data_IF_425715696914
#
_entry.id   IF_425715696914
#
_cell.length_a   1.000
_cell.length_b   1.000
_cell.length_c   1.000
_cell.angle_alpha   90.00
_cell.angle_beta   90.00
_cell.angle_gamma   90.00
#
_symmetry.space_group_name_H-M   'P 1'
#
loop_
_entity.id
_entity.type
_entity.pdbx_description
1 polymer ?
#
# COMPACT_ATOMS: atom_id res chain seq x y z
N UNK A 1 5.53 1.85 -7.97
CA UNK A 1 5.24 1.88 -7.10
C UNK A 1 5.77 3.29 -6.60
N UNK A 2 5.15 4.01 -5.13
CA UNK A 2 6.44 4.94 -4.29
C UNK A 2 7.12 4.54 -3.33
N UNK A 3 8.24 4.94 -2.91
CA UNK A 3 8.86 4.54 -1.86
C UNK A 3 9.43 5.20 -1.55
N UNK A 4 10.20 4.94 0.15
CA UNK A 4 10.27 6.49 0.93
C UNK A 4 11.23 4.82 1.81
N UNK A 5 12.52 5.40 2.59
CA UNK A 5 12.91 4.95 3.43
C UNK A 5 12.85 5.54 4.90
N UNK A 6 12.87 4.62 5.36
CA UNK A 6 12.44 5.53 6.90
C UNK A 6 13.76 5.09 7.95
N UNK A 7 14.09 6.23 8.74
CA UNK A 7 15.07 5.81 9.56
C UNK A 7 14.53 5.55 11.03
N UNK A 8 13.28 4.43 11.02
CA UNK A 8 12.85 4.14 12.35
C UNK A 8 12.75 2.64 12.32
N UNK A 9 12.63 1.76 13.15
CA UNK A 9 12.42 0.33 13.30
C UNK A 9 11.13 -0.17 12.40
N UNK A 10 11.00 -1.35 11.94
CA UNK A 10 9.47 -1.77 11.59
C UNK A 10 8.26 -1.82 11.82
N UNK A 11 7.69 -1.75 13.20
CA UNK A 11 6.92 -2.00 13.66
C UNK A 11 6.55 -0.26 13.91
N UNK A 12 7.27 0.88 13.93
CA UNK A 12 7.36 1.93 14.42
C UNK A 12 6.96 2.95 13.14
N UNK A 13 7.43 2.16 11.91
CA UNK A 13 7.27 2.28 10.54
C UNK A 13 5.68 1.97 9.94
N UNK A 14 5.36 0.83 10.56
CA UNK A 14 3.78 0.40 10.17
C UNK A 14 2.92 1.17 10.64
N UNK A 15 3.30 1.57 12.12
CA UNK A 15 2.44 2.62 13.23
C UNK A 15 2.40 3.63 11.90
N UNK A 16 3.50 4.36 11.29
CA UNK A 16 2.87 5.53 11.10
C UNK A 16 2.29 5.43 9.44
N UNK A 17 2.77 4.61 9.22
CA UNK A 17 1.88 4.26 7.69
C UNK A 17 0.59 3.97 7.97
N UNK A 18 0.16 3.45 9.06
CA UNK A 18 -1.39 3.38 8.85
C UNK A 18 -1.88 4.54 9.28
N UNK A 19 -1.54 5.70 10.30
CA UNK A 19 -1.76 6.91 10.63
C UNK A 19 -1.60 7.40 9.31
N UNK A 20 -0.38 8.02 8.29
CA UNK A 20 -0.28 8.83 7.10
C UNK A 20 -1.81 8.28 6.24
N UNK A 21 -1.59 6.90 5.92
CA UNK A 21 -3.17 6.32 5.37
C UNK A 21 -4.70 6.85 5.67
N UNK A 22 -4.62 6.96 7.23
CA UNK A 22 -6.19 7.25 7.68
C UNK A 22 -6.16 8.86 7.00
N UNK A 23 -4.82 9.65 7.36
CA UNK A 23 -4.91 10.98 7.24
C UNK A 23 -5.46 11.48 5.50
N UNK A 24 -5.60 10.15 4.74
CA UNK A 24 -5.96 10.30 3.58
C UNK A 24 -7.26 9.61 3.22
N UNK A 25 -7.48 8.95 4.17
CA UNK A 25 -9.10 8.54 3.86
C UNK A 25 -8.80 7.09 3.70
N UNK A 26 -8.08 6.69 4.14
CA UNK A 26 -7.73 4.77 3.78
C UNK A 26 -7.58 4.37 4.99
N UNK A 27 -8.53 2.88 5.23
CA UNK A 27 -8.27 2.25 6.05
C UNK A 27 -7.25 0.64 5.57
N UNK A 28 -6.81 -0.20 6.87
CA UNK A 28 -6.44 -0.83 6.39
C UNK A 28 -6.65 -2.19 6.91
N UNK A 29 -7.64 -2.95 5.54
CA UNK A 29 -8.10 -3.97 5.42
C UNK A 29 -7.34 -5.06 6.09
N UNK A 30 -6.48 -5.40 5.43
CA UNK A 30 -5.52 -6.81 5.59
C UNK A 30 -4.38 -6.44 5.93
N UNK A 31 -3.71 -6.98 6.73
CA UNK A 31 -2.10 -6.97 6.99
C UNK A 31 -1.35 -8.57 6.77
N UNK A 32 -0.88 -8.85 6.15
CA UNK A 32 0.18 -10.37 5.95
C UNK A 32 1.62 -9.79 6.52
N UNK A 33 1.83 -10.81 7.21
CA UNK A 33 3.26 -11.17 7.79
C UNK A 33 3.87 -12.08 7.10
N UNK A 34 4.60 -11.64 5.80
CA UNK A 34 5.30 -12.40 4.79
C UNK A 34 6.28 -13.33 5.43
N UNK A 35 6.66 -12.88 6.59
CA UNK A 35 8.40 -13.25 6.91
C UNK A 35 7.55 -14.77 7.88
N UNK A 36 6.25 -14.29 8.83
CA UNK A 36 5.94 -15.24 9.31
C UNK A 36 5.17 -16.41 8.99
N UNK A 37 4.56 -16.09 7.63
CA UNK A 37 3.71 -16.76 6.34
C UNK A 37 4.72 -17.93 5.94
N UNK A 38 5.94 -17.27 4.98
CA UNK A 38 6.93 -18.31 4.43
C UNK A 38 7.25 -19.21 5.51
N UNK A 39 7.73 -18.60 6.79
CA UNK A 39 8.54 -19.45 8.10
C UNK A 39 7.34 -20.78 8.04
N UNK A 40 5.68 -20.49 8.28
CA UNK A 40 5.09 -21.47 8.65
C UNK A 40 4.52 -22.33 7.56
N UNK A 41 4.67 -21.60 6.47
CA UNK A 41 4.31 -22.80 4.58
C UNK A 41 5.59 -23.60 4.51
N UNK A 42 6.34 -23.07 4.18
CA UNK A 42 7.64 -23.79 3.65
C UNK A 42 8.57 -24.06 4.48
N UNK A 43 8.60 -23.12 5.67
CA UNK A 43 10.70 -23.03 6.52
C UNK A 43 11.31 -22.07 6.16
N UNK A 44 11.02 -21.19 5.06
CA UNK A 44 11.91 -19.73 4.55
C UNK A 44 12.27 -19.21 5.55
N UNK A 45 13.50 -18.99 5.74
CA UNK A 45 13.70 -17.60 6.46
C UNK A 45 13.50 -16.48 5.32
N UNK A 46 12.97 -15.41 6.08
CA UNK A 46 12.39 -14.44 5.20
C UNK A 46 12.85 -12.95 6.19
N UNK A 47 13.50 -11.96 5.43
CA UNK A 47 13.44 -10.55 6.28
C UNK A 47 11.99 -10.00 6.92
N UNK A 48 12.04 -9.20 7.73
CA UNK A 48 10.30 -8.64 8.52
C UNK A 48 10.12 -7.92 6.69
N UNK A 49 8.89 -8.35 6.87
CA UNK A 49 8.32 -7.85 5.33
C UNK A 49 6.57 -7.69 5.77
N UNK A 50 5.71 -6.60 5.60
CA UNK A 50 4.41 -6.99 5.54
C UNK A 50 3.62 -6.20 4.57
N UNK A 51 2.45 -6.29 4.05
CA UNK A 51 1.99 -5.99 3.01
C UNK A 51 0.57 -5.27 3.66
N UNK A 52 0.08 -4.25 3.82
CA UNK A 52 -0.79 -3.48 4.27
C UNK A 52 -1.75 -3.19 3.20
N UNK A 53 -3.12 -3.84 3.19
CA UNK A 53 -4.29 -3.96 1.87
C UNK A 53 -4.87 -2.48 2.90
N UNK A 54 -4.59 -1.18 2.29
CA UNK A 54 -5.22 -0.30 2.27
C UNK A 54 -6.47 0.22 1.23
N UNK A 55 -7.73 0.54 1.69
CA UNK A 55 -8.81 0.84 1.48
C UNK A 55 -9.31 2.15 1.17
N UNK A 56 -9.40 2.82 0.27
CA UNK A 56 -10.37 4.03 0.61
C UNK A 56 -11.91 3.74 0.26
N UNK A 57 -12.45 3.74 0.99
CA UNK A 57 -14.04 2.86 0.29
C UNK A 57 -15.06 4.26 -0.52
N UNK A 58 -14.74 5.32 -0.51
CA UNK A 58 -15.79 6.09 -0.93
C UNK A 58 -14.49 5.96 -2.71
N UNK A 59 -13.65 5.78 -2.61
CA UNK A 59 -13.02 5.97 -4.33
C UNK A 59 -12.89 4.05 -4.59
N UNK A 60 -13.20 3.46 -3.70
CA UNK A 60 -13.31 2.05 -4.56
C UNK A 60 -14.43 1.93 -4.67
N UNK A 61 -15.90 2.44 -4.26
CA UNK A 61 -17.04 2.01 -4.74
C UNK A 61 -17.06 2.78 -5.78
N UNK A 62 -16.52 3.96 -6.08
CA UNK A 62 -16.69 4.67 -7.32
C UNK A 62 -16.24 3.55 -8.15
N UNK A 63 -14.88 3.42 -8.45
CA UNK A 63 -14.31 2.63 -9.32
C UNK A 63 -14.84 0.86 -9.74
N UNK A 64 -15.33 0.21 -8.50
CA UNK A 64 -16.39 -0.86 -8.41
C UNK A 64 -17.58 -0.82 -9.52
N UNK A 65 -18.00 0.55 -9.94
CA UNK A 65 -18.94 1.17 -10.29
C UNK A 65 -18.74 1.47 -11.80
N UNK A 66 -17.60 1.64 -11.93
CA UNK A 66 -17.06 2.37 -13.50
C UNK A 66 -16.28 0.79 -14.33
N UNK A 67 -15.98 -0.27 -13.25
CA UNK A 67 -15.58 -1.84 -13.94
C UNK A 67 -15.09 -2.72 -12.74
N UNK A 68 -16.83 -3.71 -12.82
CA UNK A 68 -16.77 -4.50 -12.06
C UNK A 68 -15.73 -5.74 -11.14
N UNK A 69 -14.99 -5.80 -12.35
CA UNK A 69 -13.81 -6.07 -12.12
C UNK A 69 -12.75 -5.99 -11.43
N UNK A 70 -12.63 -4.40 -11.58
CA UNK A 70 -11.46 -3.90 -10.66
C UNK A 70 -11.47 -4.13 -9.60
N UNK A 71 -11.36 -5.19 -9.10
CA UNK A 71 -11.57 -6.10 -7.30
C UNK A 71 -10.40 -6.83 -7.30
N UNK A 72 -9.84 -7.01 -8.60
CA UNK A 72 -8.70 -8.16 -8.81
C UNK A 72 -7.33 -7.71 -8.81
N UNK A 73 -7.42 -6.25 -8.73
CA UNK A 73 -6.75 -5.06 -8.46
C UNK A 73 -6.49 -4.49 -7.56
N UNK A 74 -8.03 -4.71 -6.18
CA UNK A 74 -8.03 -4.09 -5.11
C UNK A 74 -7.49 -5.15 -3.81
N UNK A 75 -6.97 -4.90 -2.89
CA UNK A 75 -6.83 -3.69 -2.13
C UNK A 75 -5.73 -2.69 -2.92
N UNK A 76 -5.27 -1.19 -2.67
CA UNK A 76 -4.08 -0.85 -3.10
C UNK A 76 -3.37 -1.11 -2.07
N UNK A 77 -2.02 -1.84 -1.87
CA UNK A 77 -1.28 -3.15 -1.04
C UNK A 77 0.28 -1.92 -0.67
N UNK A 78 0.37 -1.41 0.60
CA UNK A 78 1.69 -0.68 1.20
C UNK A 78 2.79 -1.99 1.15
N UNK A 79 3.64 -2.01 1.02
CA UNK A 79 4.80 -3.00 1.30
C UNK A 79 5.66 -2.02 2.48
N UNK A 80 5.58 -3.07 3.76
CA UNK A 80 6.76 -2.21 4.40
C UNK A 80 7.64 -3.26 5.32
N UNK A 81 8.91 -2.99 5.13
CA UNK A 81 10.25 -4.24 5.09
C UNK A 81 10.98 -3.75 5.58
N UNK A 82 12.08 -4.66 6.38
CA UNK A 82 13.76 -4.20 6.91
C UNK A 82 14.16 -3.63 5.63
N UNK A 83 14.99 -2.63 5.99
CA UNK A 83 15.88 -2.33 5.05
C UNK A 83 17.67 -2.26 5.63
N UNK A 84 17.60 -3.27 6.63
CA UNK A 84 18.63 -2.84 7.67
C UNK A 84 18.94 -2.08 8.13
N UNK A 85 19.85 -1.94 9.15
CA UNK A 85 21.07 -1.05 9.98
C UNK A 85 19.67 0.07 10.74
N UNK A 86 18.28 -0.97 11.06
CA UNK A 86 17.48 -0.22 11.54
C UNK A 86 16.83 0.83 11.31
N UNK A 87 16.14 0.62 9.57
CA UNK A 87 16.04 1.07 8.36
C UNK A 87 14.60 -0.12 8.13
N UNK A 88 13.37 1.26 7.71
CA UNK A 88 12.60 0.30 6.69
C UNK A 88 12.17 1.28 6.08
N UNK A 89 11.87 0.29 4.80
CA UNK A 89 11.62 0.41 3.16
C UNK A 89 10.10 0.57 3.59
N UNK A 90 9.25 1.78 2.88
CA UNK A 90 7.80 1.77 2.72
C UNK A 90 7.46 2.05 1.01
N UNK A 91 6.42 0.99 0.74
CA UNK A 91 6.35 1.25 -0.97
C UNK A 91 4.89 0.93 -0.97
N UNK A 92 4.15 2.30 -1.78
CA UNK A 92 2.91 1.96 -1.80
C UNK A 92 2.78 1.81 -3.42
N UNK A 93 1.81 0.89 -4.37
CA UNK A 93 1.25 1.03 -5.51
C UNK A 93 1.50 1.64 -5.89
N UNK A 94 1.50 2.22 -7.26
CA UNK A 94 1.17 3.35 -8.16
C UNK A 94 -0.39 2.43 -9.28
N UNK A 95 -1.45 2.82 -8.36
CA UNK A 95 -2.64 2.53 -9.06
C UNK A 95 -2.95 3.07 -10.45
N UNK A 96 -2.69 4.16 -10.94
CA UNK A 96 -1.76 4.41 -12.65
C UNK A 96 -1.22 3.28 -13.79
N UNK A 97 -0.13 2.98 -12.98
CA UNK A 97 0.71 2.09 -13.59
C UNK A 97 -0.38 0.33 -13.18
N UNK A 98 -0.48 0.06 -11.91
CA UNK A 98 -1.33 -0.91 -11.92
C UNK A 98 -2.62 -1.50 -13.09
N UNK A 99 -2.92 -0.28 -13.02
CA UNK A 99 -4.87 -0.61 -13.80
C UNK A 99 -4.49 0.11 -15.24
N UNK A 100 -3.55 -0.02 -15.99
CA UNK A 100 -3.15 0.19 -17.51
C UNK A 100 -3.39 -1.25 -18.09
N UNK A 101 -3.55 -2.07 -17.38
CA UNK A 101 -4.19 -2.99 -17.94
C UNK A 101 -5.81 -3.46 -18.64
N UNK A 102 -6.34 -2.55 -17.82
CA UNK A 102 -8.07 -2.20 -17.84
C UNK A 102 -8.30 -0.74 -18.62
N UNK A 103 -9.26 -1.16 -19.64
CA UNK A 103 -9.41 0.06 -20.83
C UNK A 103 -10.19 0.35 -20.47
N UNK A 104 -10.53 1.39 -19.38
CA UNK A 104 -11.50 2.01 -18.94
C UNK A 104 -11.00 3.62 -18.64
N UNK A 105 -11.24 4.58 -19.57
CA UNK A 105 -10.71 6.01 -19.44
C UNK A 105 -11.40 6.83 -18.03
N UNK A 106 -12.34 6.29 -17.60
CA UNK A 106 -13.02 6.71 -16.11
C UNK A 106 -12.19 6.38 -15.36
N UNK A 107 -11.77 4.99 -14.94
CA UNK A 107 -11.02 4.13 -14.44
C UNK A 107 -9.45 4.62 -14.06
N UNK A 108 -9.01 5.30 -15.23
CA UNK A 108 -7.82 5.98 -15.22
C UNK A 108 -8.01 7.44 -14.35
N UNK A 109 -8.64 8.13 -15.09
CA UNK A 109 -8.96 9.59 -13.89
C UNK A 109 -8.80 9.17 -12.39
N UNK A 110 -9.59 8.34 -12.27
CA UNK A 110 -10.17 7.89 -10.77
C UNK A 110 -8.52 7.07 -10.28
N UNK A 111 -8.02 6.36 -10.72
CA UNK A 111 -6.61 5.76 -10.36
C UNK A 111 -5.38 7.01 -10.43
N UNK A 112 -5.86 8.35 -11.01
CA UNK A 112 -4.74 9.14 -10.93
C UNK A 112 -4.69 10.06 -9.46
N UNK A 113 -6.27 10.03 -9.65
CA UNK A 113 -7.04 10.65 -7.95
C UNK A 113 -6.38 10.05 -6.64
N UNK A 114 -6.67 8.27 -6.78
CA UNK A 114 -5.85 7.25 -5.50
C UNK A 114 -4.61 7.51 -5.63
N UNK A 115 -3.45 7.94 -6.92
CA UNK A 115 -2.58 7.95 -6.96
C UNK A 115 -2.14 9.15 -6.34
N UNK A 116 -2.53 10.32 -6.41
CA UNK A 116 -2.27 11.49 -5.80
C UNK A 116 -2.52 11.30 -4.27
N UNK A 117 -3.10 10.65 -3.69
CA UNK A 117 -3.44 10.44 -2.47
C UNK A 117 -2.16 9.42 -1.59
N UNK A 118 -1.96 8.42 -2.17
CA UNK A 118 -1.05 7.72 -2.02
C UNK A 118 0.81 8.32 -1.84
N UNK A 119 0.51 9.57 -3.30
CA UNK A 119 1.87 10.08 -3.19
C UNK A 119 1.71 11.20 -1.48
N UNK A 120 0.87 11.70 -1.33
CA UNK A 120 0.57 12.46 -0.46
C UNK A 120 0.42 11.62 1.29
N UNK A 121 0.42 10.24 0.94
CA UNK A 121 0.79 9.28 2.32
C UNK A 121 2.07 9.10 2.50
N UNK A 122 2.85 8.99 1.22
CA UNK A 122 4.45 8.93 1.55
C UNK A 122 4.98 10.01 1.62
N UNK A 123 4.37 11.23 1.60
CA UNK A 123 4.99 12.82 1.94
C UNK A 123 4.78 12.73 3.42
N UNK A 124 4.15 12.49 3.80
CA UNK A 124 3.73 12.42 5.17
C UNK A 124 4.73 11.86 6.18
N UNK A 125 4.93 10.48 5.32
CA UNK A 125 6.16 9.33 6.48
C UNK A 125 7.32 10.23 6.30
N UNK A 126 7.98 11.29 5.49
CA UNK A 126 9.31 11.97 5.34
C UNK A 126 8.70 12.69 6.15
N UNK A 127 8.15 13.71 6.28
CA UNK A 127 7.61 15.03 7.38
C UNK A 127 7.81 14.24 9.19
N UNK A 128 7.24 13.34 8.83
CA UNK A 128 7.01 12.66 10.47
C UNK A 128 8.51 12.25 10.93
#
# INVERSE_FOLDING_TARGET
YFARTLDVPLEEAVARTKAALAEEGFGVLTEIDVAQTLKAKIGADFRPYRILGACNPTLAHEALKLEDKVGTMLPCNVVVQDAGGGRTEVAAIDPVASMQAIENPQLRTQAARVGAKLQAVMQRLVIA
#
